data_IF_369842033850
#
_entry.id   IF_369842033850
#
_cell.length_a   1.000
_cell.length_b   1.000
_cell.length_c   1.000
_cell.angle_alpha   90.00
_cell.angle_beta   90.00
_cell.angle_gamma   90.00
#
_symmetry.space_group_name_H-M   'P 1'
#
loop_
_entity.id
_entity.type
_entity.pdbx_description
1 polymer ?
#
# COMPACT_ATOMS: atom_id res chain seq x y z
N UNK A 1 0.59 -7.07 -14.43
CA UNK A 1 1.49 -5.98 -13.31
C UNK A 1 0.93 -5.76 -11.93
N UNK A 2 1.20 -6.63 -11.31
CA UNK A 2 1.32 -7.78 -10.56
C UNK A 2 1.83 -6.58 -9.45
N UNK A 3 1.73 -5.06 -9.08
CA UNK A 3 3.29 -4.24 -8.22
C UNK A 3 1.86 -3.92 -6.94
N UNK A 4 1.09 -4.15 -6.77
CA UNK A 4 0.13 -4.06 -5.56
C UNK A 4 0.03 -5.03 -4.10
N UNK A 5 1.23 -5.58 -4.22
CA UNK A 5 1.25 -6.64 -3.08
C UNK A 5 2.50 -6.45 -1.90
N UNK A 6 2.11 -6.79 -0.88
CA UNK A 6 3.36 -6.33 0.18
C UNK A 6 4.93 -7.06 -0.03
N UNK A 7 5.44 -6.02 -0.06
CA UNK A 7 6.70 -6.95 -0.39
C UNK A 7 7.47 -7.90 0.72
N UNK A 8 7.03 -7.80 1.55
CA UNK A 8 7.35 -8.67 3.02
C UNK A 8 6.64 -9.90 2.62
N UNK A 9 5.52 -10.26 2.82
CA UNK A 9 4.77 -11.40 2.73
C UNK A 9 3.64 -11.56 1.64
N UNK A 10 4.04 -11.07 0.50
CA UNK A 10 3.10 -11.42 -0.90
C UNK A 10 1.79 -10.89 -0.69
N UNK A 11 1.14 -10.28 0.38
CA UNK A 11 0.00 -9.87 1.07
C UNK A 11 -0.82 -9.16 -0.28
N UNK A 12 -1.91 -9.48 -1.37
CA UNK A 12 -2.19 -8.33 -2.35
C UNK A 12 -2.84 -7.45 -1.35
N UNK A 13 -2.27 -6.42 -1.78
CA UNK A 13 -3.45 -4.91 -1.23
C UNK A 13 -4.42 -4.91 -2.01
N UNK A 14 -5.15 -5.38 -3.06
CA UNK A 14 -6.38 -5.15 -3.72
C UNK A 14 -7.30 -5.44 -2.64
N UNK A 15 -7.14 -5.92 -1.80
CA UNK A 15 -8.32 -6.35 -0.87
C UNK A 15 -8.51 -5.45 0.42
N UNK A 16 -7.24 -4.22 0.32
CA UNK A 16 -7.68 -3.33 1.09
C UNK A 16 -8.28 -2.48 0.86
N UNK A 17 -9.50 -1.67 1.69
CA UNK A 17 -10.39 -1.01 1.41
C UNK A 17 -9.41 -0.05 0.85
N UNK A 18 -9.42 0.03 -0.89
CA UNK A 18 -8.85 1.61 -1.95
C UNK A 18 -9.67 2.64 -0.99
N UNK A 19 -9.15 3.97 -0.38
CA UNK A 19 -9.55 5.20 -0.24
C UNK A 19 -10.49 5.90 -1.63
N UNK A 20 -11.59 5.94 -1.59
CA UNK A 20 -12.62 5.71 -2.47
C UNK A 20 -12.26 7.47 -2.62
N UNK A 21 -11.40 8.34 -3.45
CA UNK A 21 -11.13 9.47 -4.23
C UNK A 21 -9.94 9.04 -4.59
N UNK A 22 -9.99 9.48 -6.27
CA UNK A 22 -8.50 9.99 -6.76
C UNK A 22 -8.55 11.21 -6.70
N UNK A 23 -7.63 11.64 -6.37
CA UNK A 23 -7.56 13.55 -6.55
C UNK A 23 -6.70 13.61 -7.01
N UNK A 24 -6.66 14.57 -7.62
CA UNK A 24 -6.04 15.43 -8.77
C UNK A 24 -5.01 15.74 -8.54
N UNK A 25 -4.17 15.25 -7.43
CA UNK A 25 -2.86 15.32 -6.87
C UNK A 25 -2.38 14.22 -6.22
N UNK A 26 -1.39 13.85 -6.76
CA UNK A 26 -0.51 12.46 -6.33
C UNK A 26 -0.68 12.79 -4.54
N UNK A 27 -1.27 11.66 -4.06
CA UNK A 27 -1.09 11.48 -2.55
C UNK A 27 -0.68 10.36 -1.94
N UNK A 28 -0.04 10.58 -0.81
CA UNK A 28 0.91 9.40 -0.35
C UNK A 28 0.31 9.15 0.63
N UNK A 29 -0.64 7.81 1.18
CA UNK A 29 -0.87 6.84 1.39
C UNK A 29 -0.20 5.87 2.45
N UNK A 30 -0.55 6.04 3.66
CA UNK A 30 0.11 4.86 4.44
C UNK A 30 -0.77 3.69 5.13
N UNK A 31 -0.62 2.35 4.57
CA UNK A 31 -1.57 1.03 4.84
C UNK A 31 -0.97 0.15 5.65
N UNK A 32 -1.75 -0.50 6.50
CA UNK A 32 -0.57 -1.29 7.50
C UNK A 32 -1.18 -3.06 6.73
N UNK A 33 -0.21 -3.68 6.58
CA UNK A 33 -0.56 -5.33 6.09
C UNK A 33 -0.79 -5.79 6.75
N UNK A 34 -1.43 -6.95 6.65
CA UNK A 34 -1.64 -8.03 7.48
C UNK A 34 -0.65 -8.71 8.65
N UNK A 35 0.66 -8.51 7.93
CA UNK A 35 1.72 -9.29 9.06
C UNK A 35 2.47 -8.04 9.69
N UNK A 36 2.12 -7.24 9.68
CA UNK A 36 2.32 -5.74 10.59
C UNK A 36 3.03 -4.79 10.03
N UNK A 37 3.45 -4.95 8.89
CA UNK A 37 4.23 -4.06 7.90
C UNK A 37 3.67 -2.95 7.49
N UNK A 38 4.07 -1.14 7.38
CA UNK A 38 3.64 -0.53 7.17
C UNK A 38 4.16 -0.05 5.45
N UNK A 39 3.04 -0.03 4.32
CA UNK A 39 3.16 0.25 3.05
C UNK A 39 3.04 1.55 2.74
N UNK A 40 3.79 2.15 2.18
CA UNK A 40 3.62 3.39 1.15
C UNK A 40 3.25 3.53 0.05
N UNK A 41 1.87 3.85 -0.41
CA UNK A 41 1.19 4.27 -1.32
C UNK A 41 1.39 5.25 -1.95
N UNK A 42 1.70 5.43 -3.53
CA UNK A 42 2.00 6.59 -3.84
C UNK A 42 1.07 5.85 -5.24
N UNK A 43 -0.44 7.54 -5.19
CA UNK A 43 -1.54 7.19 -6.61
C UNK A 43 -2.15 6.06 -6.36
N UNK A 44 -2.20 5.07 -4.95
CA UNK A 44 -2.86 3.77 -5.27
C UNK A 44 -1.49 2.83 -5.37
N UNK A 45 -0.06 2.59 -6.05
CA UNK A 45 0.58 1.99 -5.90
C UNK A 45 1.65 1.95 -4.95
N UNK A 46 1.95 0.61 -4.76
CA UNK A 46 3.01 0.78 -3.27
C UNK A 46 4.51 1.07 -3.88
N UNK A 47 5.05 2.19 -3.45
CA UNK A 47 6.21 2.63 -3.40
C UNK A 47 7.36 2.08 -2.22
N UNK A 48 6.65 1.89 -0.99
CA UNK A 48 7.84 1.28 -0.56
C UNK A 48 7.14 0.40 0.59
N UNK A 49 7.89 -0.19 1.54
CA UNK A 49 7.80 -0.73 3.01
C UNK A 49 8.77 -0.25 3.83
N UNK A 50 7.77 0.05 5.33
CA UNK A 50 8.90 0.08 6.57
C UNK A 50 8.90 -0.84 7.07
N UNK A 51 9.94 -1.33 7.82
CA UNK A 51 9.77 -2.20 8.77
C UNK A 51 9.68 -1.48 10.02
N UNK A 52 8.97 -2.43 10.77
CA UNK A 52 8.26 -2.44 12.22
C UNK A 52 9.43 -2.94 12.87
N UNK A 53 10.22 -2.41 13.63
CA UNK A 53 11.23 -2.93 14.90
C UNK A 53 10.83 -4.25 15.71
#
# INVERSE_FOLDING_TARGET
MDGNRCPRCGWPLAELPATAARPATPRLDYVRCVCGSWLARLDGEVVGATRTP
#
